data_IF_865786820010
#
_entry.id   IF_865786820010
#
_cell.length_a   1.000
_cell.length_b   1.000
_cell.length_c   1.000
_cell.angle_alpha   90.00
_cell.angle_beta   90.00
_cell.angle_gamma   90.00
#
_symmetry.space_group_name_H-M   'P 1'
#
loop_
_entity.id
_entity.type
_entity.pdbx_description
1 polymer ?
2 polymer ?
3 non-polymer ?
4 non-polymer ?
5 non-polymer ?
6 non-polymer ?
7 water ?
#
# COMPACT_ATOMS: atom_id res chain seq x y z
N UNK A 1 2.13 -7.34 14.16
CA UNK A 1 2.01 -6.62 12.87
C UNK A 1 1.12 -7.33 11.86
N UNK A 2 0.89 -6.65 10.75
CA UNK A 2 -0.01 -7.10 9.70
C UNK A 2 0.52 -8.37 9.00
N UNK A 3 1.81 -8.47 8.80
CA UNK A 3 2.41 -9.66 8.18
C UNK A 3 2.31 -10.89 9.09
N UNK A 4 2.50 -10.73 10.38
CA UNK A 4 2.32 -11.85 11.31
C UNK A 4 0.86 -12.25 11.41
N UNK A 5 -0.02 -11.27 11.48
CA UNK A 5 -1.44 -11.56 11.62
C UNK A 5 -2.00 -12.15 10.33
N UNK A 6 -1.63 -11.60 9.21
CA UNK A 6 -2.37 -11.85 8.00
C UNK A 6 -1.68 -12.69 6.92
N UNK A 7 -0.42 -13.07 7.12
CA UNK A 7 0.23 -14.03 6.25
C UNK A 7 0.37 -15.43 6.83
N UNK A 8 0.00 -15.61 8.10
CA UNK A 8 -0.02 -16.91 8.71
C UNK A 8 -1.47 -17.41 8.81
N UNK A 9 -2.47 -16.54 8.78
CA UNK A 9 -3.86 -16.97 8.50
C UNK A 9 -4.61 -15.92 7.67
N UNK A 10 -5.71 -16.27 7.01
CA UNK A 10 -6.42 -15.34 6.12
C UNK A 10 -7.12 -14.27 6.94
N UNK A 11 -6.89 -12.99 6.66
CA UNK A 11 -7.52 -11.91 7.40
C UNK A 11 -8.76 -11.48 6.70
N UNK A 12 -9.85 -11.35 7.43
CA UNK A 12 -11.10 -10.89 6.86
C UNK A 12 -10.93 -9.45 6.54
N UNK A 13 -11.92 -8.89 5.85
CA UNK A 13 -11.93 -7.47 5.53
C UNK A 13 -12.04 -6.63 6.80
N UNK A 14 -12.72 -7.18 7.79
CA UNK A 14 -12.88 -6.52 9.09
C UNK A 14 -11.54 -6.43 9.84
N UNK A 15 -10.76 -7.48 9.80
CA UNK A 15 -9.45 -7.54 10.40
C UNK A 15 -8.42 -6.71 9.68
N UNK A 16 -8.53 -6.61 8.36
CA UNK A 16 -7.67 -5.72 7.58
C UNK A 16 -7.94 -4.29 7.87
N UNK A 17 -9.15 -3.97 8.26
CA UNK A 17 -9.53 -2.62 8.52
C UNK A 17 -8.85 -2.02 9.76
N UNK A 18 -8.33 -2.86 10.64
CA UNK A 18 -7.51 -2.40 11.76
C UNK A 18 -6.25 -1.67 11.31
N UNK A 19 -5.83 -1.84 10.07
CA UNK A 19 -4.63 -1.21 9.54
C UNK A 19 -4.95 -0.05 8.66
N UNK A 20 -6.18 0.44 8.67
CA UNK A 20 -6.44 1.72 7.98
C UNK A 20 -6.05 2.92 8.85
N UNK A 21 -5.77 4.05 8.20
CA UNK A 21 -5.60 5.30 8.93
C UNK A 21 -6.95 5.70 9.56
N UNK B 1 13.36 -17.11 1.38
CA UNK B 1 11.96 -16.93 1.91
C UNK B 1 11.27 -15.65 1.40
N UNK B 2 10.75 -15.77 0.18
CA UNK B 2 10.08 -14.70 -0.50
C UNK B 2 8.56 -14.81 -0.29
N UNK B 3 8.10 -15.81 0.46
CA UNK B 3 6.67 -15.98 0.77
C UNK B 3 6.05 -14.82 1.48
N UNK B 4 6.75 -14.28 2.47
CA UNK B 4 6.28 -13.07 3.16
C UNK B 4 6.30 -11.85 2.27
N UNK B 5 7.34 -11.75 1.47
CA UNK B 5 7.45 -10.66 0.51
C UNK B 5 6.29 -10.66 -0.43
N UNK B 6 5.87 -11.82 -0.93
CA UNK B 6 4.78 -11.90 -1.91
C UNK B 6 3.44 -11.75 -1.25
N UNK B 7 3.29 -12.30 -0.05
CA UNK B 7 2.10 -12.04 0.77
C UNK B 7 1.86 -10.55 1.00
N UNK B 8 2.90 -9.85 1.34
CA UNK B 8 2.84 -8.44 1.56
C UNK B 8 2.34 -7.67 0.38
N UNK B 9 2.68 -8.11 -0.82
CA UNK B 9 2.19 -7.48 -2.05
C UNK B 9 0.67 -7.54 -2.13
N UNK B 10 0.10 -8.70 -1.86
CA UNK B 10 -1.32 -8.85 -1.80
C UNK B 10 -1.96 -8.10 -0.68
N UNK B 11 -1.31 -8.01 0.50
CA UNK B 11 -1.88 -7.26 1.63
C UNK B 11 -2.07 -5.80 1.30
N UNK B 12 -1.09 -5.17 0.67
CA UNK B 12 -1.20 -3.76 0.32
C UNK B 12 -2.30 -3.51 -0.69
N UNK B 13 -2.50 -4.42 -1.65
CA UNK B 13 -3.60 -4.26 -2.58
C UNK B 13 -4.97 -4.32 -1.86
N UNK B 14 -5.09 -5.26 -0.90
CA UNK B 14 -6.30 -5.47 -0.11
C UNK B 14 -6.57 -4.27 0.77
N UNK B 15 -5.53 -3.70 1.38
CA UNK B 15 -5.71 -2.52 2.25
C UNK B 15 -6.08 -1.31 1.41
N UNK B 16 -5.58 -1.18 0.22
CA UNK B 16 -5.99 -0.07 -0.65
C UNK B 16 -7.48 -0.09 -0.83
N UNK B 17 -8.00 -1.29 -1.02
CA UNK B 17 -9.43 -1.45 -1.32
C UNK B 17 -10.28 -1.23 -0.06
N UNK B 18 -9.90 -1.88 1.02
CA UNK B 18 -10.57 -1.81 2.33
C UNK B 18 -10.64 -0.34 2.81
N UNK B 19 -9.52 0.32 2.82
CA UNK B 19 -9.35 1.58 3.55
C UNK B 19 -9.88 2.79 2.83
N UNK B 20 -9.83 2.75 1.50
CA UNK B 20 -10.49 3.72 0.70
C UNK B 20 -9.80 5.06 0.83
N UNK B 21 -10.61 6.11 1.01
CA UNK B 21 -10.08 7.46 1.12
C UNK B 21 -9.35 7.74 2.45
N UNK B 22 -9.42 6.80 3.40
CA UNK B 22 -8.65 6.87 4.65
C UNK B 22 -7.19 6.59 4.41
N UNK B 23 -6.93 5.73 3.45
CA UNK B 23 -5.58 5.33 3.23
C UNK B 23 -5.14 4.45 4.38
N UNK B 24 -3.87 4.07 4.38
CA UNK B 24 -3.38 3.08 5.29
C UNK B 24 -1.92 3.25 5.61
N UNK B 25 -1.48 2.55 6.62
CA UNK B 25 -0.06 2.40 6.89
C UNK B 25 0.38 0.94 6.62
N UNK B 26 1.52 0.81 5.93
CA UNK B 26 2.12 -0.47 5.75
C UNK B 26 3.47 -0.46 6.43
N UNK B 27 3.57 -1.17 7.55
CA UNK B 27 4.82 -1.26 8.30
C UNK B 27 5.16 -2.70 8.60
N UNK B 28 6.02 -3.33 7.76
CA UNK B 28 6.47 -4.66 8.14
C UNK B 28 7.29 -4.53 9.41
N UNK B 29 6.82 -5.28 10.52
CA UNK B 29 7.56 -5.21 11.77
C UNK B 29 8.98 -5.67 11.51
N UNK C 1 -0.22 15.86 -3.04
CA UNK C 1 -0.15 14.44 -2.62
C UNK C 1 0.32 13.51 -3.73
N UNK C 2 0.41 12.24 -3.41
CA UNK C 2 0.93 11.22 -4.32
C UNK C 2 0.04 11.04 -5.54
N UNK C 3 -1.26 11.15 -5.37
CA UNK C 3 -2.20 10.96 -6.45
C UNK C 3 -2.13 12.14 -7.44
N UNK C 4 -1.98 13.34 -6.94
CA UNK C 4 -1.78 14.50 -7.81
C UNK C 4 -0.40 14.45 -8.50
N UNK C 5 0.65 14.10 -7.78
CA UNK C 5 1.99 14.02 -8.37
C UNK C 5 2.13 12.89 -9.37
N UNK C 6 1.56 11.73 -9.05
CA UNK C 6 1.93 10.51 -9.76
C UNK C 6 0.85 9.88 -10.62
N UNK C 7 -0.34 10.43 -10.63
CA UNK C 7 -1.36 10.00 -11.59
C UNK C 7 -1.57 10.96 -12.72
N UNK C 8 -0.95 12.14 -12.68
CA UNK C 8 -0.98 13.07 -13.79
C UNK C 8 0.38 13.09 -14.55
N UNK C 9 1.48 12.60 -13.97
CA UNK C 9 2.67 12.19 -14.78
C UNK C 9 3.29 10.95 -14.21
N UNK C 10 4.05 10.19 -15.00
CA UNK C 10 4.72 8.98 -14.55
C UNK C 10 5.79 9.24 -13.49
N UNK C 11 5.67 8.67 -12.31
CA UNK C 11 6.64 8.93 -11.29
C UNK C 11 7.69 7.89 -11.38
N UNK C 12 8.96 8.29 -11.39
CA UNK C 12 10.00 7.30 -11.41
C UNK C 12 10.08 6.62 -10.07
N UNK C 13 10.91 5.60 -9.96
CA UNK C 13 11.14 4.93 -8.68
C UNK C 13 11.79 5.84 -7.65
N UNK C 14 12.56 6.81 -8.13
CA UNK C 14 13.22 7.75 -7.29
C UNK C 14 12.25 8.73 -6.65
N UNK C 15 11.32 9.21 -7.43
CA UNK C 15 10.28 10.15 -6.99
C UNK C 15 9.32 9.47 -6.03
N UNK C 16 9.06 8.18 -6.25
CA UNK C 16 8.18 7.41 -5.36
C UNK C 16 8.84 7.15 -4.02
N UNK C 17 10.16 7.12 -4.00
CA UNK C 17 10.87 6.86 -2.80
C UNK C 17 10.72 7.97 -1.79
N UNK C 18 10.33 9.14 -2.23
CA UNK C 18 9.99 10.24 -1.31
C UNK C 18 8.86 9.91 -0.36
N UNK C 19 8.02 8.95 -0.72
CA UNK C 19 6.84 8.62 0.06
C UNK C 19 7.08 7.44 0.93
N UNK C 20 8.32 6.98 1.06
CA UNK C 20 8.59 5.93 2.01
C UNK C 20 8.76 6.52 3.41
N UNK C 21 8.61 5.68 4.44
CA UNK C 21 8.95 6.08 5.82
C UNK C 21 10.44 6.28 5.95
N UNK D 1 -15.48 8.84 -12.56
CA UNK D 1 -14.00 9.02 -12.51
C UNK D 1 -13.27 8.01 -11.61
N UNK D 2 -13.10 6.81 -12.16
CA UNK D 2 -12.40 5.71 -11.51
C UNK D 2 -10.91 5.64 -11.91
N UNK D 3 -10.48 6.55 -12.77
CA UNK D 3 -9.10 6.61 -13.23
C UNK D 3 -8.15 6.81 -12.09
N UNK D 4 -8.45 7.73 -11.20
CA UNK D 4 -7.63 7.92 -9.98
C UNK D 4 -7.64 6.72 -9.05
N UNK D 5 -8.82 6.12 -8.91
CA UNK D 5 -8.97 4.93 -8.09
C UNK D 5 -8.08 3.82 -8.60
N UNK D 6 -8.05 3.59 -9.90
CA UNK D 6 -7.25 2.51 -10.48
C UNK D 6 -5.78 2.87 -10.47
N UNK D 7 -5.46 4.14 -10.73
CA UNK D 7 -4.05 4.62 -10.63
C UNK D 7 -3.49 4.36 -9.25
N UNK D 8 -4.28 4.66 -8.24
CA UNK D 8 -3.92 4.48 -6.84
C UNK D 8 -3.58 3.06 -6.49
N UNK D 9 -4.27 2.13 -7.12
CA UNK D 9 -3.95 0.70 -6.95
C UNK D 9 -2.49 0.39 -7.41
N UNK D 10 -2.12 0.87 -8.58
CA UNK D 10 -0.77 0.70 -9.09
C UNK D 10 0.25 1.46 -8.29
N UNK D 11 -0.08 2.63 -7.75
CA UNK D 11 0.85 3.38 -6.91
C UNK D 11 1.25 2.63 -5.68
N UNK D 12 0.28 2.04 -4.99
CA UNK D 12 0.57 1.29 -3.75
C UNK D 12 1.43 0.03 -4.01
N UNK D 13 1.25 -0.61 -5.17
CA UNK D 13 2.10 -1.72 -5.55
C UNK D 13 3.53 -1.25 -5.77
N UNK D 14 3.67 -0.11 -6.45
CA UNK D 14 4.96 0.50 -6.72
C UNK D 14 5.65 0.92 -5.45
N UNK D 15 4.92 1.48 -4.51
CA UNK D 15 5.50 1.87 -3.23
C UNK D 15 5.87 0.64 -2.39
N UNK D 16 5.11 -0.42 -2.43
CA UNK D 16 5.53 -1.66 -1.74
C UNK D 16 6.95 -2.10 -2.16
N UNK D 17 7.22 -1.98 -3.44
CA UNK D 17 8.46 -2.43 -4.03
C UNK D 17 9.63 -1.51 -3.74
N UNK D 18 9.42 -0.22 -3.99
CA UNK D 18 10.40 0.83 -3.73
C UNK D 18 10.78 0.89 -2.23
N UNK D 19 9.80 0.89 -1.35
CA UNK D 19 10.04 1.22 0.07
C UNK D 19 10.58 0.05 0.88
N UNK D 20 10.17 -1.17 0.54
CA UNK D 20 10.77 -2.35 1.11
C UNK D 20 10.42 -2.42 2.58
N UNK D 21 11.41 -2.75 3.41
CA UNK D 21 11.16 -2.94 4.85
C UNK D 21 11.04 -1.60 5.60
N UNK D 22 11.23 -0.48 4.91
CA UNK D 22 10.84 0.83 5.45
C UNK D 22 9.34 1.03 5.55
N UNK D 23 8.60 0.45 4.63
CA UNK D 23 7.18 0.62 4.62
C UNK D 23 6.84 2.04 4.22
N UNK D 24 5.55 2.32 4.28
CA UNK D 24 5.03 3.55 3.77
C UNK D 24 3.63 3.81 4.32
N UNK D 25 3.28 5.08 4.29
CA UNK D 25 1.95 5.59 4.55
C UNK D 25 1.33 5.85 3.16
N UNK D 26 0.07 5.47 3.01
CA UNK D 26 -0.71 5.83 1.82
C UNK D 26 -1.85 6.73 2.26
N UNK D 27 -1.77 8.01 1.91
CA UNK D 27 -2.80 8.97 2.25
C UNK D 27 -3.20 9.77 1.04
N UNK D 28 -4.31 9.38 0.40
CA UNK D 28 -4.85 10.30 -0.58
C UNK D 28 -5.34 11.60 0.09
N UNK D 29 -5.32 12.70 -0.65
CA UNK D 29 -5.78 14.01 -0.15
C UNK D 29 -7.29 14.05 -0.16
#
# INVERSE_FOLDING_TARGET
GIVEQCCTSICSLYQLENYCN
FVNQHLCGSHLVEALYLVCGERGFFYTPK
GIVEQCCTSICSLYQLENYCN
FVNQHLCGSHLVEALYLVCGERGFFYTPK
#
